data_IF_957830085295
#
_entry.id   IF_957830085295
#
_cell.length_a   1.000
_cell.length_b   1.000
_cell.length_c   1.000
_cell.angle_alpha   90.00
_cell.angle_beta   90.00
_cell.angle_gamma   90.00
#
_symmetry.space_group_name_H-M   'P 1'
#
loop_
_entity.id
_entity.type
_entity.pdbx_description
1 polymer ?
#
# COMPACT_ATOMS: atom_id res chain seq x y z
N UNK A 1 -29.13 -2.57 17.67
CA UNK A 1 -29.25 -2.98 16.42
C UNK A 1 -29.59 -1.19 15.87
N UNK A 2 -28.37 -0.39 15.02
CA UNK A 2 -28.64 1.01 14.96
C UNK A 2 -29.76 0.93 13.87
N UNK A 3 -30.66 1.12 13.03
CA UNK A 3 -31.38 1.44 12.26
C UNK A 3 -30.40 2.21 10.62
N UNK A 4 -30.65 1.67 9.81
CA UNK A 4 -30.43 2.15 8.43
C UNK A 4 -30.11 3.58 8.66
N UNK A 5 -31.64 4.23 8.95
CA UNK A 5 -31.76 5.63 8.62
C UNK A 5 -31.21 6.07 10.03
N UNK A 6 -31.10 5.89 10.78
CA UNK A 6 -30.06 6.58 11.87
C UNK A 6 -28.42 6.88 11.39
N UNK A 7 -28.42 5.58 10.75
CA UNK A 7 -26.59 5.61 10.56
C UNK A 7 -26.58 6.84 9.82
N UNK A 8 -27.26 6.63 7.86
CA UNK A 8 -27.16 7.48 7.08
C UNK A 8 -27.18 8.98 8.17
N UNK A 9 -28.12 9.55 8.23
CA UNK A 9 -28.28 10.86 9.28
C UNK A 9 -27.12 10.76 9.98
N UNK A 10 -26.56 10.29 10.93
CA UNK A 10 -25.50 10.58 11.44
C UNK A 10 -23.71 10.43 10.53
N UNK A 11 -23.85 9.89 9.46
CA UNK A 11 -22.86 9.96 8.37
C UNK A 11 -23.25 11.62 7.53
N UNK A 12 -24.34 11.50 7.25
CA UNK A 12 -24.33 12.66 6.85
C UNK A 12 -23.96 14.14 7.39
N UNK A 13 -24.69 13.92 8.88
CA UNK A 13 -24.22 15.32 9.66
C UNK A 13 -23.29 15.47 9.90
N UNK A 14 -22.49 14.05 10.33
CA UNK A 14 -20.96 14.29 10.21
C UNK A 14 -19.86 14.89 9.10
N UNK A 15 -20.46 14.82 8.00
CA UNK A 15 -19.79 15.34 6.52
C UNK A 15 -20.65 16.63 6.40
N UNK A 16 -21.28 17.21 6.98
CA UNK A 16 -21.86 18.34 6.79
C UNK A 16 -22.89 18.23 5.55
N UNK A 17 -23.20 17.34 5.09
CA UNK A 17 -24.12 17.30 3.52
C UNK A 17 -25.78 17.59 4.32
N UNK A 18 -26.51 18.73 4.11
CA UNK A 18 -27.61 19.48 4.38
C UNK A 18 -28.17 19.15 3.01
N UNK A 19 -29.04 18.57 2.79
CA UNK A 19 -30.11 17.74 2.26
C UNK A 19 -30.72 16.21 2.88
N UNK A 20 -32.22 16.50 2.68
CA UNK A 20 -33.41 15.72 3.17
C UNK A 20 -33.48 14.60 2.78
N UNK A 21 -32.44 14.14 1.50
CA UNK A 21 -32.00 13.12 0.96
C UNK A 21 -30.95 12.78 0.21
N UNK A 22 -30.06 12.51 0.98
CA UNK A 22 -28.63 12.67 0.80
C UNK A 22 -28.07 11.54 -0.04
N UNK A 23 -27.26 12.21 -1.18
CA UNK A 23 -27.30 11.21 -2.36
C UNK A 23 -25.77 10.48 -1.67
N UNK A 24 -26.37 9.35 -0.86
CA UNK A 24 -25.19 8.45 0.15
C UNK A 24 -26.33 7.24 0.36
N UNK A 25 -25.51 6.07 -0.39
CA UNK A 25 -25.84 4.51 -0.42
C UNK A 25 -24.46 4.23 0.91
N UNK A 26 -24.83 3.19 1.47
CA UNK A 26 -23.89 2.69 2.59
C UNK A 26 -24.01 1.45 2.68
N UNK A 27 -23.10 0.17 3.03
CA UNK A 27 -22.76 -1.07 3.04
C UNK A 27 -22.07 -1.34 4.14
N UNK A 28 -23.02 -1.85 5.47
CA UNK A 28 -22.23 -2.53 6.55
C UNK A 28 -21.55 -3.50 6.60
N UNK A 29 -19.85 -3.68 6.79
CA UNK A 29 -19.77 -4.77 6.52
C UNK A 29 -19.23 -5.42 8.45
N UNK A 30 -20.17 -6.08 8.84
CA UNK A 30 -20.26 -6.35 10.30
C UNK A 30 -18.74 -7.32 11.03
N UNK A 31 -18.20 -7.55 9.59
CA UNK A 31 -17.13 -8.86 10.11
C UNK A 31 -15.56 -8.33 10.16
N UNK A 32 -15.80 -7.40 9.36
CA UNK A 32 -14.74 -6.41 8.74
C UNK A 32 -14.74 -5.28 9.93
N UNK A 33 -15.85 -4.45 10.66
CA UNK A 33 -16.42 -3.66 10.95
C UNK A 33 -15.81 -2.59 10.58
N UNK A 34 -16.29 -2.44 9.12
CA UNK A 34 -16.38 -1.41 8.43
C UNK A 34 -17.52 -0.84 7.50
N UNK A 35 -17.86 0.50 7.12
CA UNK A 35 -19.28 0.88 6.69
C UNK A 35 -18.60 1.59 5.23
N UNK A 36 -19.35 0.73 3.88
CA UNK A 36 -18.69 0.93 2.69
C UNK A 36 -19.49 2.56 2.62
N UNK A 37 -19.19 3.87 1.79
CA UNK A 37 -20.04 4.48 1.46
C UNK A 37 -19.68 4.96 0.24
N UNK A 38 -20.89 5.16 -0.41
CA UNK A 38 -20.77 5.62 -2.31
C UNK A 38 -21.50 6.71 -2.50
N UNK A 39 -21.29 7.69 -3.00
CA UNK A 39 -22.02 8.90 -3.36
C UNK A 39 -21.97 9.44 -5.26
N UNK A 40 -23.00 10.08 -5.89
CA UNK A 40 -22.23 10.14 -7.02
C UNK A 40 -21.68 11.88 -7.24
N UNK A 41 -21.98 12.49 -6.12
CA UNK A 41 -20.88 13.93 -5.69
C UNK A 41 -19.88 13.68 -5.25
N UNK A 42 -18.61 14.07 -6.17
CA UNK A 42 -17.52 14.34 -6.00
C UNK A 42 -17.50 15.31 -4.23
N UNK A 43 -17.93 16.43 -4.21
CA UNK A 43 -18.04 17.53 -3.15
C UNK A 43 -18.26 16.34 -1.74
N UNK A 44 -18.80 15.76 -2.13
CA UNK A 44 -20.22 14.93 -0.83
C UNK A 44 -18.63 13.37 -0.42
N UNK A 45 -17.98 12.88 -1.61
CA UNK A 45 -17.13 12.16 -1.53
C UNK A 45 -16.04 12.79 -0.48
N UNK A 46 -15.16 13.78 -1.01
CA UNK A 46 -14.14 14.31 -0.24
C UNK A 46 -14.83 14.94 1.15
N UNK A 47 -15.69 15.50 1.52
CA UNK A 47 -16.89 15.56 2.68
C UNK A 47 -16.77 14.83 3.58
N UNK A 48 -16.68 13.10 2.95
CA UNK A 48 -17.26 11.70 3.94
C UNK A 48 -15.60 11.68 4.16
N UNK A 49 -14.83 11.83 2.98
CA UNK A 49 -13.41 11.19 3.26
C UNK A 49 -12.52 12.08 4.48
N UNK A 50 -13.39 12.93 4.52
CA UNK A 50 -12.55 13.91 5.89
C UNK A 50 -13.00 13.95 7.19
N UNK A 51 -13.94 13.14 7.53
CA UNK A 51 -14.58 12.43 9.03
C UNK A 51 -13.89 11.64 9.60
N UNK A 52 -14.01 11.78 10.84
CA UNK A 52 -13.44 11.20 11.85
C UNK A 52 -13.95 10.27 12.93
N UNK A 53 -15.28 11.33 13.04
CA UNK A 53 -15.82 10.86 14.10
C UNK A 53 -17.72 10.63 13.68
N UNK A 54 -18.21 9.85 14.03
CA UNK A 54 -19.60 9.95 13.86
C UNK A 54 -20.69 9.53 15.19
N UNK A 55 -21.48 10.08 15.10
CA UNK A 55 -22.65 10.13 16.59
C UNK A 55 -24.09 9.63 16.25
N UNK A 56 -23.39 8.49 16.60
CA UNK A 56 -25.52 7.66 16.03
C UNK A 56 -25.99 7.68 17.72
N UNK A 57 -27.25 7.89 17.21
CA UNK A 57 -27.99 8.01 18.71
C UNK A 57 -27.92 9.00 19.39
N UNK A 58 -27.27 8.35 20.87
CA UNK A 58 -26.27 9.35 21.92
C UNK A 58 -24.40 8.75 22.06
N UNK A 59 -24.02 7.88 21.08
CA UNK A 59 -22.89 7.56 21.29
C UNK A 59 -21.91 8.10 20.24
N UNK A 60 -20.86 8.11 20.87
CA UNK A 60 -19.69 8.95 19.72
C UNK A 60 -19.01 8.13 19.55
N UNK A 61 -18.60 8.04 18.18
CA UNK A 61 -17.44 6.61 17.92
C UNK A 61 -16.27 7.28 16.98
N UNK A 62 -15.01 6.89 17.28
CA UNK A 62 -13.73 7.72 16.14
C UNK A 62 -14.13 6.42 15.26
N UNK A 63 -13.54 6.88 13.66
CA UNK A 63 -13.77 6.51 12.39
C UNK A 63 -12.45 6.89 12.22
N UNK A 64 -12.19 6.16 10.90
CA UNK A 64 -10.88 6.19 9.93
C UNK A 64 -11.76 5.72 8.81
N UNK A 65 -11.88 7.35 8.28
CA UNK A 65 -12.57 7.60 6.61
C UNK A 65 -11.51 7.15 5.69
N UNK A 66 -11.48 6.39 4.37
CA UNK A 66 -10.40 6.45 3.60
C UNK A 66 -11.19 6.56 2.09
N UNK A 67 -10.87 7.22 0.95
CA UNK A 67 -10.90 7.33 0.04
C UNK A 67 -10.33 5.86 -1.13
N UNK A 68 -11.43 5.20 -1.54
CA UNK A 68 -11.29 4.01 -2.55
C UNK A 68 -10.29 4.60 -3.45
N UNK A 69 -9.46 4.02 -3.78
CA UNK A 69 -8.72 3.86 -4.60
C UNK A 69 -9.41 3.58 -6.10
N UNK A 70 -8.88 4.35 -7.45
CA UNK A 70 -9.94 4.24 -8.56
C UNK A 70 -9.45 2.54 -9.23
N UNK A 71 -10.57 2.07 -9.65
CA UNK A 71 -10.17 0.98 -10.27
C UNK A 71 -9.28 0.39 -11.27
N UNK A 72 -8.84 1.49 -12.34
CA UNK A 72 -7.43 1.61 -12.81
C UNK A 72 -6.38 2.52 -11.88
N UNK A 73 -5.74 1.69 -11.18
CA UNK A 73 -5.05 1.99 -10.00
C UNK A 73 -4.32 0.73 -9.47
N UNK A 74 -3.39 1.10 -9.30
CA UNK A 74 -1.81 0.26 -9.08
C UNK A 74 -0.96 0.56 -7.30
N UNK A 75 -0.42 -0.54 -7.04
CA UNK A 75 0.29 -0.22 -5.38
C UNK A 75 2.08 -0.91 -4.96
N UNK A 76 2.94 0.25 -5.91
CA UNK A 76 3.74 -0.22 -5.41
C UNK A 76 4.59 0.75 -3.24
N UNK A 77 5.69 0.08 -3.43
CA UNK A 77 6.01 0.11 -2.29
C UNK A 77 7.53 0.17 -2.44
N UNK A 78 8.13 1.39 -1.73
CA UNK A 78 9.15 1.79 -1.38
C UNK A 78 9.87 1.46 0.20
N UNK A 79 11.06 0.79 0.38
CA UNK A 79 11.39 0.95 1.95
C UNK A 79 12.40 2.26 1.70
N UNK A 80 13.07 2.52 3.45
CA UNK A 80 13.51 3.56 3.55
C UNK A 80 13.16 4.57 3.61
N UNK A 81 11.89 4.86 4.04
CA UNK A 81 11.29 6.14 4.18
C UNK A 81 10.80 6.38 5.31
N UNK A 82 12.02 7.58 6.01
CA UNK A 82 11.70 7.69 7.60
C UNK A 82 10.04 8.56 8.06
N UNK A 83 10.02 8.11 8.93
CA UNK A 83 8.67 8.27 9.64
C UNK A 83 8.62 10.32 10.16
N UNK A 84 9.74 10.53 9.44
CA UNK A 84 9.82 12.26 9.18
C UNK A 84 9.20 12.84 8.14
N UNK A 85 8.89 11.94 7.27
CA UNK A 85 8.03 12.13 5.88
C UNK A 85 6.86 11.75 5.50
N UNK A 86 6.24 12.81 5.66
CA UNK A 86 4.44 12.47 5.50
C UNK A 86 4.01 12.08 4.62
N UNK A 87 3.09 11.29 4.42
CA UNK A 87 2.12 11.39 3.37
C UNK A 87 1.75 11.77 2.43
N UNK A 88 1.15 13.03 3.16
CA UNK A 88 0.86 14.14 2.28
C UNK A 88 2.09 15.43 1.62
N UNK A 89 3.30 14.70 1.93
CA UNK A 89 4.20 15.84 1.38
C UNK A 89 5.21 14.75 0.75
N UNK A 90 5.85 13.75 0.77
CA UNK A 90 6.08 12.98 -0.12
C UNK A 90 5.76 12.91 -1.53
N UNK A 91 4.60 12.78 -2.06
CA UNK A 91 3.77 13.13 -3.33
C UNK A 91 4.36 13.89 -4.36
N UNK A 92 4.74 15.43 -3.18
CA UNK A 92 5.30 16.31 -3.77
C UNK A 92 6.51 16.39 -4.39
N UNK A 93 7.09 15.31 -3.78
CA UNK A 93 8.47 15.13 -4.04
C UNK A 93 8.96 14.44 -5.06
N UNK A 94 8.24 13.28 -5.42
CA UNK A 94 8.39 12.13 -6.50
C UNK A 94 8.37 12.81 -7.75
N UNK A 95 9.52 12.39 -8.42
CA UNK A 95 9.66 12.32 -9.49
C UNK A 95 9.52 11.40 -10.44
N UNK A 96 7.89 10.84 -10.94
CA UNK A 96 8.20 10.03 -11.54
C UNK A 96 7.28 9.99 -13.45
N UNK A 97 8.08 9.69 -14.59
CA UNK A 97 7.87 10.37 -15.89
C UNK A 97 7.05 9.07 -16.13
N UNK A 98 5.68 9.76 -16.68
CA UNK A 98 4.96 8.89 -17.59
C UNK A 98 3.66 8.01 -16.38
N UNK A 99 3.87 8.43 -14.72
CA UNK A 99 3.03 7.97 -13.81
C UNK A 99 2.65 8.88 -12.84
N UNK A 100 1.30 8.96 -12.99
CA UNK A 100 0.57 9.84 -11.92
C UNK A 100 0.59 9.23 -10.08
N UNK A 101 0.70 9.89 -9.07
CA UNK A 101 1.03 9.10 -8.08
C UNK A 101 -0.52 9.87 -7.42
N UNK A 102 -1.41 8.88 -7.12
CA UNK A 102 -2.69 9.00 -6.42
C UNK A 102 -2.66 9.39 -5.16
N UNK A 103 -2.07 8.72 -4.17
CA UNK A 103 -2.01 8.47 -2.63
C UNK A 103 -0.70 7.72 -2.02
N UNK A 104 -0.34 8.68 -1.38
CA UNK A 104 1.00 7.59 0.09
C UNK A 104 0.07 7.14 1.26
N UNK A 105 0.65 6.20 1.53
CA UNK A 105 0.76 5.87 3.23
C UNK A 105 1.67 4.94 3.56
N UNK A 106 2.33 5.64 4.91
CA UNK A 106 3.04 4.60 5.50
C UNK A 106 2.39 3.60 6.04
N UNK A 107 3.56 2.15 5.61
CA UNK A 107 2.97 0.80 6.18
C UNK A 107 3.03 -0.21 7.74
N UNK A 108 2.52 0.57 8.09
CA UNK A 108 2.29 0.30 9.75
C UNK A 108 3.49 1.12 10.23
N UNK A 109 4.34 0.62 11.09
CA UNK A 109 5.45 1.06 11.66
C UNK A 109 7.11 0.94 11.17
N UNK A 110 6.94 0.25 9.80
CA UNK A 110 7.68 -0.26 9.68
C UNK A 110 8.31 1.24 8.64
N UNK A 111 9.52 1.64 8.16
CA UNK A 111 10.15 3.23 7.01
C UNK A 111 9.82 2.14 5.55
N UNK A 112 8.67 1.68 5.17
CA UNK A 112 7.71 1.49 4.14
C UNK A 112 6.75 2.23 3.60
N UNK A 113 6.73 2.79 2.66
CA UNK A 113 5.98 3.59 2.13
C UNK A 113 5.15 2.74 0.78
N UNK A 114 3.70 2.64 1.06
CA UNK A 114 2.77 2.05 -0.16
C UNK A 114 2.65 3.69 -0.88
N UNK A 115 3.05 3.46 -2.69
CA UNK A 115 2.31 4.63 -3.38
C UNK A 115 0.88 4.08 -3.81
N UNK A 116 -0.16 4.75 -4.35
CA UNK A 116 -0.70 4.22 -5.32
C UNK A 116 -0.59 4.97 -6.19
N UNK A 117 -0.34 4.45 -7.76
CA UNK A 117 -0.36 5.02 -9.24
C UNK A 117 -1.53 4.51 -10.01
N UNK A 118 -1.97 6.05 -10.81
CA UNK A 118 -2.84 6.05 -11.85
C UNK A 118 -2.56 4.63 -12.72
N UNK A 119 -3.35 3.82 -13.13
CA UNK A 119 -2.47 2.76 -14.46
C UNK A 119 -2.88 1.54 -14.21
N UNK A 120 -2.08 0.65 -14.79
CA UNK A 120 -2.15 -1.15 -13.99
C UNK A 120 -0.78 -0.86 -13.70
N UNK A 121 0.00 -0.90 -13.80
CA UNK A 121 1.70 -0.55 -13.86
C UNK A 121 2.20 0.05 -13.02
N UNK A 122 2.95 -0.29 -11.94
CA UNK A 122 4.04 -0.23 -11.41
C UNK A 122 5.77 0.54 -11.85
N UNK A 123 5.99 1.55 -11.61
CA UNK A 123 7.07 1.82 -11.59
C UNK A 123 8.45 0.59 -11.24
N UNK A 124 9.23 1.16 -11.71
CA UNK A 124 10.74 -0.17 -11.29
C UNK A 124 11.21 0.97 -10.40
N UNK A 125 12.12 2.18 -11.09
CA UNK A 125 12.04 3.46 -10.05
C UNK A 125 11.54 4.54 -10.46
N UNK A 126 11.42 5.61 -9.41
CA UNK A 126 11.43 6.68 -9.66
C UNK A 126 12.61 7.84 -8.74
N UNK A 127 12.30 8.92 -9.04
CA UNK A 127 13.23 9.78 -8.05
C UNK A 127 12.53 10.50 -7.19
N UNK A 128 12.99 10.52 -5.74
CA UNK A 128 12.92 11.90 -4.63
C UNK A 128 13.70 12.09 -4.21
N UNK A 129 13.96 13.22 -3.59
CA UNK A 129 14.89 14.12 -2.79
C UNK A 129 16.57 13.98 -3.17
N UNK A 130 16.19 13.49 -4.53
CA UNK A 130 17.48 13.63 -5.12
C UNK A 130 18.48 12.29 -5.52
N UNK A 131 17.45 10.88 -4.71
CA UNK A 131 17.90 9.46 -4.84
C UNK A 131 16.61 9.37 -5.84
N UNK A 132 17.02 8.16 -6.71
CA UNK A 132 16.54 7.09 -7.37
C UNK A 132 15.90 5.84 -6.51
N UNK A 133 14.94 5.75 -6.08
CA UNK A 133 14.53 4.67 -5.17
C UNK A 133 13.76 3.55 -6.09
N UNK A 134 13.76 2.66 -5.83
CA UNK A 134 13.65 1.14 -6.04
C UNK A 134 12.18 1.12 -5.22
N UNK A 135 10.65 0.87 -6.50
CA UNK A 135 9.30 0.78 -6.09
C UNK A 135 9.28 -1.15 -6.68
N UNK A 136 8.53 -1.91 -5.47
CA UNK A 136 8.29 -3.23 -5.50
C UNK A 136 6.93 -3.00 -5.80
N UNK A 137 6.68 -4.16 -6.40
CA UNK A 137 5.27 -4.39 -6.72
C UNK A 137 4.49 -4.43 -4.78
N UNK A 138 3.26 -4.05 -4.71
CA UNK A 138 2.56 -4.24 -3.42
C UNK A 138 2.00 -5.40 -3.50
N UNK A 139 2.40 -6.12 -2.40
CA UNK A 139 1.88 -8.02 -2.22
C UNK A 139 0.93 -7.23 -1.44
N UNK A 140 -0.19 -7.42 -1.71
CA UNK A 140 -1.65 -8.08 -0.95
C UNK A 140 -1.22 -9.07 0.63
N UNK A 141 -1.97 -8.63 1.64
CA UNK A 141 -1.81 -10.24 2.54
C UNK A 141 -2.77 -10.44 3.16
N UNK A 142 -3.01 -11.62 3.59
CA UNK A 142 -4.42 -12.18 4.50
C UNK A 142 -4.12 -11.40 6.03
N UNK A 143 -4.68 -10.21 6.34
CA UNK A 143 -4.72 -9.84 7.59
C UNK A 143 -4.59 -10.77 8.58
N UNK A 144 -3.97 -10.48 9.87
CA UNK A 144 -4.38 -11.47 10.83
C UNK A 144 -4.38 -10.60 12.48
N UNK A 145 -6.03 -10.12 12.88
CA UNK A 145 -5.73 -9.68 14.19
C UNK A 145 -5.43 -10.18 15.30
N UNK A 146 -4.43 -9.31 15.46
CA UNK A 146 -3.58 -10.02 17.67
C UNK A 146 -4.05 -10.15 18.29
N UNK A 147 -5.37 -9.35 18.73
CA UNK A 147 -5.99 -9.74 19.64
C UNK A 147 -6.89 -11.15 19.74
N UNK A 148 -7.79 -11.23 18.68
CA UNK A 148 -8.24 -12.35 18.60
C UNK A 148 -8.10 -13.76 17.49
N UNK A 149 -6.71 -13.25 16.91
CA UNK A 149 -6.19 -14.31 16.08
C UNK A 149 -6.86 -14.26 14.92
N UNK A 150 -8.04 -13.72 14.90
CA UNK A 150 -9.22 -14.38 13.27
C UNK A 150 -8.48 -13.22 12.17
N UNK A 151 -8.75 -13.86 10.75
CA UNK A 151 -7.98 -13.46 9.70
C UNK A 151 -9.00 -12.41 8.44
N UNK A 152 -10.07 -12.35 9.21
CA UNK A 152 -11.11 -11.13 8.77
C UNK A 152 -10.97 -9.69 8.91
N UNK A 153 -10.06 -8.95 9.90
CA UNK A 153 -10.22 -7.95 10.48
C UNK A 153 -9.13 -7.20 10.71
N UNK A 154 -8.59 -6.60 10.77
CA UNK A 154 -7.38 -5.29 11.46
C UNK A 154 -7.88 -5.22 12.88
N UNK A 155 -6.78 -5.65 13.76
CA UNK A 155 -6.69 -5.18 15.13
C UNK A 155 -7.04 -3.37 15.58
N UNK A 156 -7.44 -2.95 14.89
CA UNK A 156 -7.57 -1.64 15.31
C UNK A 156 -8.63 -1.18 15.52
N UNK A 157 -9.85 -2.27 14.36
CA UNK A 157 -10.69 -2.31 14.48
C UNK A 157 -12.09 -3.82 15.15
N UNK A 158 -10.97 -4.14 16.03
CA UNK A 158 -11.31 -5.19 16.54
C UNK A 158 -12.19 -5.46 17.93
N UNK A 159 -13.14 -5.96 17.68
CA UNK A 159 -14.23 -5.80 18.78
C UNK A 159 -14.22 -6.55 20.25
N UNK A 160 -13.09 -7.37 20.07
CA UNK A 160 -12.61 -8.10 21.44
C UNK A 160 -12.33 -7.56 22.47
N UNK A 161 -12.89 -7.66 23.42
CA UNK A 161 -13.22 -7.24 24.70
C UNK A 161 -11.52 -7.29 25.15
N UNK A 162 -10.64 -6.02 25.91
CA UNK A 162 -9.61 -6.39 26.61
C UNK A 162 -9.36 -7.20 27.37
N UNK A 163 -10.29 -7.74 28.32
CA UNK A 163 -10.59 -8.33 29.57
C UNK A 163 -10.58 -10.15 28.84
N UNK A 164 -10.58 -10.59 27.43
CA UNK A 164 -10.35 -11.71 27.21
C UNK A 164 -9.50 -11.92 25.91
N UNK A 165 -7.69 -11.71 26.83
CA UNK A 165 -6.74 -11.97 26.09
C UNK A 165 -6.58 -13.04 25.43
N UNK A 166 -5.97 -13.43 24.07
CA UNK A 166 -5.85 -14.92 23.30
C UNK A 166 -4.37 -14.44 23.55
N UNK A 167 -3.95 -15.69 23.28
CA UNK A 167 -2.55 -16.34 22.81
C UNK A 167 -1.90 -15.10 21.50
N UNK A 168 -1.23 -14.56 21.03
CA UNK A 168 -0.76 -13.88 20.16
C UNK A 168 -0.15 -14.78 18.94
N UNK A 169 0.33 -15.95 19.45
CA UNK A 169 0.82 -16.85 18.80
C UNK A 169 0.12 -17.87 18.50
N UNK A 170 -0.67 -18.93 18.99
CA UNK A 170 -1.67 -19.51 18.90
C UNK A 170 -2.97 -19.78 19.27
N UNK A 171 -3.83 -18.27 19.43
CA UNK A 171 -4.93 -17.93 19.96
C UNK A 171 -5.52 -18.80 21.10
N UNK A 172 -5.03 -19.63 21.92
CA UNK A 172 -5.05 -20.39 23.21
C UNK A 172 -5.78 -18.88 24.05
N UNK A 173 -7.11 -18.82 24.58
CA UNK A 173 -7.75 -18.27 25.36
C UNK A 173 -7.65 -18.74 27.24
N UNK A 174 -7.03 -20.03 27.91
CA UNK A 174 -7.79 -20.10 28.68
C UNK A 174 -5.97 -19.59 29.96
N UNK A 175 -5.04 -19.61 29.03
CA UNK A 175 -3.51 -19.25 29.80
C UNK A 175 -2.54 -18.30 28.33
N UNK A 176 -3.18 -17.54 28.26
CA UNK A 176 -3.07 -16.65 27.06
C UNK A 176 -1.48 -16.11 26.64
N UNK A 177 -0.93 -16.24 27.98
CA UNK A 177 0.53 -15.68 27.75
C UNK A 177 1.18 -16.98 29.23
N UNK A 178 0.87 -17.80 29.26
CA UNK A 178 1.77 -18.79 30.05
C UNK A 178 1.18 -20.23 29.94
N UNK A 179 1.20 -20.81 28.77
CA UNK A 179 0.99 -22.38 28.30
C UNK A 179 2.48 -22.86 26.92
N UNK A 180 2.18 -23.70 27.14
CA UNK A 180 2.99 -24.45 26.04
C UNK A 180 2.29 -24.24 24.82
N UNK A 181 2.92 -23.61 23.86
CA UNK A 181 2.49 -22.65 22.99
C UNK A 181 2.50 -23.44 21.46
N UNK A 182 1.46 -24.21 21.03
CA UNK A 182 1.72 -25.26 19.90
C UNK A 182 0.66 -24.19 18.42
N UNK A 183 1.30 -23.66 17.61
CA UNK A 183 0.72 -22.87 17.14
C UNK A 183 0.42 -23.66 15.54
N UNK A 184 -0.80 -23.70 15.14
CA UNK A 184 -1.54 -24.15 13.93
C UNK A 184 -2.38 -22.82 12.97
N UNK A 185 -1.30 -22.97 11.44
CA UNK A 185 -1.96 -21.98 10.66
C UNK A 185 -3.29 -22.18 10.60
N UNK A 186 -4.08 -21.31 10.56
CA UNK A 186 -5.31 -21.14 9.61
C UNK A 186 -5.65 -21.07 8.16
N UNK A 187 -4.64 -20.55 8.08
CA UNK A 187 -4.62 -20.88 6.52
C UNK A 187 -4.25 -21.74 5.59
N UNK A 188 -2.96 -22.54 6.48
CA UNK A 188 -2.37 -23.30 5.28
C UNK A 188 -2.49 -24.74 6.04
N UNK A 189 -2.87 -24.73 7.73
CA UNK A 189 -2.65 -26.04 8.38
C UNK A 189 -1.08 -26.01 9.02
N UNK A 190 0.37 -25.53 8.53
CA UNK A 190 1.22 -25.58 9.34
C UNK A 190 1.78 -25.13 10.49
N UNK A 191 2.42 -25.74 11.09
CA UNK A 191 3.32 -25.55 12.07
C UNK A 191 4.02 -24.09 12.65
N UNK A 192 3.11 -23.18 12.55
CA UNK A 192 3.77 -21.39 12.24
C UNK A 192 2.47 -21.04 13.09
N UNK A 193 2.68 -19.64 13.62
CA UNK A 193 1.16 -18.58 13.74
C UNK A 193 0.38 -18.72 12.72
N UNK A 194 -0.76 -18.14 12.60
CA UNK A 194 -1.49 -17.97 11.30
C UNK A 194 -0.80 -16.82 10.64
N UNK A 195 -0.52 -16.59 9.30
CA UNK A 195 -0.47 -15.39 8.35
C UNK A 195 1.34 -14.99 9.02
N UNK A 196 2.09 -15.77 9.49
CA UNK A 196 3.38 -15.54 9.36
C UNK A 196 4.28 -15.82 7.81
N UNK A 197 5.19 -14.83 7.93
CA UNK A 197 5.98 -14.32 7.08
C UNK A 197 6.11 -15.38 5.72
N UNK A 198 6.68 -16.61 6.51
CA UNK A 198 7.01 -18.18 6.05
C UNK A 198 5.51 -18.79 5.50
N UNK A 199 4.20 -18.20 5.55
CA UNK A 199 3.15 -18.79 5.77
C UNK A 199 2.58 -18.67 3.51
N UNK A 200 2.38 -19.98 3.21
CA UNK A 200 2.72 -19.79 1.65
C UNK A 200 0.88 -19.48 0.96
N UNK A 201 0.27 -19.10 1.81
CA UNK A 201 -1.24 -19.13 1.58
C UNK A 201 -1.37 -17.66 2.31
N UNK A 202 -0.51 -17.07 3.13
CA UNK A 202 -0.59 -15.39 3.39
C UNK A 202 -0.66 -14.24 2.02
N UNK A 203 0.25 -14.66 0.95
CA UNK A 203 0.97 -13.23 -0.20
C UNK A 203 -0.70 -13.61 -0.93
N UNK A 204 -1.72 -12.49 -1.01
CA UNK A 204 -2.61 -12.88 -1.91
C UNK A 204 -2.36 -12.80 -3.60
N UNK A 205 -2.62 -13.08 -5.04
CA UNK A 205 -2.65 -12.88 -5.71
C UNK A 205 -2.29 -11.55 -6.40
N UNK A 206 -1.14 -11.33 -6.31
CA UNK A 206 -1.10 -9.91 -6.94
C UNK A 206 -2.60 -9.29 -8.31
N UNK A 207 -3.03 -8.11 -7.74
CA UNK A 207 -4.10 -7.97 -8.85
C UNK A 207 -3.79 -6.56 -9.64
N UNK A 208 -2.48 -6.27 -9.56
CA UNK A 208 -1.21 -5.55 -10.37
C UNK A 208 -0.43 -5.89 -11.50
N UNK A 209 0.11 -5.44 -12.35
CA UNK A 209 0.90 -5.94 -12.96
C UNK A 209 2.10 -4.96 -13.05
N UNK A 210 3.75 -5.99 -13.33
CA UNK A 210 4.88 -4.95 -13.81
C UNK A 210 4.90 -5.03 -15.79
N UNK A 211 4.98 -3.97 -15.95
CA UNK A 211 5.56 -3.84 -17.35
C UNK A 211 6.83 -4.26 -17.20
N UNK A 212 7.20 -4.96 -18.55
CA UNK A 212 7.84 -6.12 -18.70
C UNK A 212 8.83 -4.56 -19.24
N UNK A 213 10.75 -5.15 -18.61
CA UNK A 213 11.83 -3.47 -18.76
C UNK A 213 11.72 -3.81 -20.24
N UNK A 214 10.99 -2.31 -20.87
CA UNK A 214 11.32 -2.12 -22.30
C UNK A 214 12.93 -2.38 -22.43
N UNK A 215 13.36 -3.50 -23.13
CA UNK A 215 14.59 -3.73 -23.94
C UNK A 215 14.93 -1.73 -23.95
N UNK A 216 15.60 -1.33 -24.13
CA UNK A 216 16.33 -0.32 -24.81
C UNK A 216 17.54 -0.83 -25.29
N UNK A 217 17.45 -2.01 -26.30
CA UNK A 217 18.57 -2.90 -26.88
C UNK A 217 19.07 -1.73 -28.02
N UNK A 218 19.60 -1.30 -27.85
CA UNK A 218 20.82 0.13 -28.49
C UNK A 218 21.40 -0.76 -29.53
N UNK A 219 20.37 -0.90 -30.72
CA UNK A 219 21.00 -1.70 -32.38
C UNK A 219 22.69 -1.08 -32.46
N UNK A 220 23.48 -1.98 -31.73
CA UNK A 220 24.92 -1.33 -32.66
C UNK A 220 24.93 -2.15 -34.08
N UNK A 221 24.83 -1.10 -34.48
CA UNK A 221 25.42 -1.35 -36.27
C UNK A 221 26.58 -1.31 -35.78
N UNK A 222 27.03 -2.56 -36.09
CA UNK A 222 28.91 -2.98 -36.11
C UNK A 222 28.74 -1.97 -37.21
N UNK A 223 29.94 -0.64 -37.45
CA UNK A 223 30.57 -0.36 -38.41
C UNK A 223 31.63 -1.43 -38.67
N UNK A 224 31.90 -2.13 -39.65
CA UNK A 224 32.99 -3.19 -39.97
C UNK A 224 33.76 -2.24 -40.45
N UNK A 225 34.53 -1.21 -39.93
CA UNK A 225 36.06 -0.77 -40.26
C UNK A 225 37.15 -2.46 -40.84
N UNK A 226 37.09 -2.14 -41.88
CA UNK A 226 38.24 -2.87 -42.87
C UNK A 226 39.40 -2.47 -42.15
N UNK A 227 40.61 -3.15 -41.95
CA UNK A 227 41.56 -2.39 -41.89
C UNK A 227 42.34 -2.12 -43.61
N UNK A 228 43.03 -0.89 -43.63
CA UNK A 228 44.14 -0.90 -44.66
C UNK A 228 45.19 -1.11 -44.31
N UNK A 229 46.39 -1.39 -44.87
CA UNK A 229 47.09 -1.95 -45.21
C UNK A 229 48.17 -1.11 -45.02
N UNK A 230 49.53 -1.73 -44.64
CA UNK A 230 50.77 -1.10 -43.92
C UNK A 230 51.57 -0.44 -44.61
N UNK A 231 52.23 0.64 -44.56
CA UNK A 231 52.99 1.31 -45.10
C UNK A 231 54.46 2.39 -44.72
N UNK A 232 55.15 1.70 -44.11
CA UNK A 232 56.36 2.01 -43.74
C UNK A 232 56.27 3.24 -42.82
N UNK A 233 57.94 2.81 -42.20
CA UNK A 233 58.01 3.88 -41.11
C UNK A 233 59.34 4.47 -41.47
N UNK A 234 59.87 5.25 -41.22
CA UNK A 234 61.55 5.71 -40.74
C UNK A 234 62.00 6.64 -42.01
N UNK A 235 62.29 8.37 -41.17
CA UNK A 235 63.16 8.78 -41.44
C UNK A 235 63.21 9.89 -40.21
N UNK A 236 64.31 10.30 -38.98
CA UNK A 236 64.49 11.45 -38.82
C UNK A 236 65.14 12.33 -38.93
N UNK A 237 64.88 13.42 -39.19
CA UNK A 237 66.03 14.67 -39.64
C UNK A 237 66.59 14.87 -38.39
N UNK A 238 67.60 15.35 -39.00
CA UNK A 238 68.94 15.98 -38.23
C UNK A 238 69.04 17.41 -37.38
N UNK A 239 69.48 16.90 -36.41
CA UNK A 239 69.78 18.68 -35.53
C UNK A 239 71.62 18.90 -35.81
N UNK A 240 72.13 19.89 -35.26
CA UNK A 240 72.94 20.22 -36.00
C UNK A 240 74.24 21.06 -34.63
N UNK A 241 75.24 20.22 -35.09
CA UNK A 241 76.04 20.60 -33.85
C UNK A 241 77.85 20.06 -33.89
N UNK A 242 78.62 21.00 -34.26
CA UNK A 242 80.22 20.96 -34.62
C UNK A 242 80.69 19.99 -35.21
#
# INVERSE_FOLDING_TARGET
MVSPKALLLAVAHAAHIRSEKPDIKFRVDENQNVLIISTSSEHNATALGQITKITVIAATYDIKSYGITPDNSCKGVVNGIGHEITPDDFPTEVEVPGYEVLTCRHLGNSGAMVLTFCGKWVPFFFNAYGQALRCYLYKRTIPRCRKCNKTVHHEDVCLQPPDTPKCRVCGDSLSPNNHECHPSCMLCGGDHPTAAESCPTRVLPPVNRRKPPQSTTPTRKAHHHSPAPDGRAVRPGVQPGE
#
